data_IF_184289642026
#
_entry.id   IF_184289642026
#
_cell.length_a   1.000
_cell.length_b   1.000
_cell.length_c   1.000
_cell.angle_alpha   90.00
_cell.angle_beta   90.00
_cell.angle_gamma   90.00
#
_symmetry.space_group_name_H-M   'P 1'
#
loop_
_entity.id
_entity.type
_entity.pdbx_description
1 polymer ?
#
# COMPACT_ATOMS: atom_id res chain seq x y z
N UNK A 1 4.47 -10.33 32.33
CA UNK A 1 4.42 -9.45 31.53
C UNK A 1 4.37 -10.43 29.72
N UNK A 2 3.12 -9.59 29.16
CA UNK A 2 2.86 -10.08 27.54
C UNK A 2 3.62 -9.86 26.82
N UNK A 3 4.02 -10.55 25.72
CA UNK A 3 4.97 -10.21 25.06
C UNK A 3 3.98 -10.02 23.79
N UNK A 4 4.20 -8.29 22.95
CA UNK A 4 3.31 -7.92 21.94
C UNK A 4 3.80 -9.65 21.10
N UNK A 5 2.01 -9.69 19.98
CA UNK A 5 1.74 -10.18 19.45
C UNK A 5 2.24 -9.78 18.15
N UNK A 6 2.11 -10.67 16.62
CA UNK A 6 2.25 -10.07 15.74
C UNK A 6 1.41 -8.59 15.08
N UNK A 7 0.01 -8.91 16.36
CA UNK A 7 -0.98 -7.84 15.62
C UNK A 7 -0.68 -6.85 16.35
N UNK A 8 0.72 -6.37 16.91
CA UNK A 8 0.97 -5.59 17.74
C UNK A 8 2.54 -4.61 17.13
N UNK A 9 2.52 -4.95 15.78
CA UNK A 9 3.29 -4.65 15.26
C UNK A 9 3.79 -3.16 14.75
N UNK A 10 2.03 -2.50 14.42
CA UNK A 10 2.02 -1.25 13.61
C UNK A 10 1.12 -0.37 14.81
N UNK A 11 1.32 -0.92 16.23
CA UNK A 11 1.02 0.01 17.37
C UNK A 11 2.16 0.95 17.49
N UNK A 12 3.31 1.17 16.80
CA UNK A 12 4.06 2.24 17.30
C UNK A 12 3.65 2.99 15.88
N UNK A 13 4.16 4.65 15.83
CA UNK A 13 3.64 5.67 14.48
C UNK A 13 4.62 5.17 13.32
N UNK A 14 3.84 4.81 12.26
CA UNK A 14 4.34 4.88 10.88
C UNK A 14 5.10 6.34 10.44
N UNK A 15 6.29 6.08 10.21
CA UNK A 15 7.26 6.96 10.20
C UNK A 15 7.34 7.13 8.71
N UNK A 16 7.04 6.50 7.76
CA UNK A 16 7.40 6.45 6.46
C UNK A 16 6.28 5.59 5.57
N UNK A 17 5.18 5.85 4.89
CA UNK A 17 4.58 5.27 4.31
C UNK A 17 4.81 5.75 2.46
N UNK A 18 4.78 4.75 1.94
CA UNK A 18 4.83 4.94 0.34
C UNK A 18 4.41 3.94 -0.28
N UNK A 19 2.78 3.73 -1.18
CA UNK A 19 2.16 3.06 -1.98
C UNK A 19 2.30 3.35 -3.32
N UNK A 20 2.44 2.49 -4.62
CA UNK A 20 2.47 2.56 -5.81
C UNK A 20 1.95 1.20 -6.43
N UNK A 21 0.90 1.68 -7.20
CA UNK A 21 0.43 0.42 -7.99
C UNK A 21 -0.15 1.47 -9.47
N UNK A 22 0.07 1.14 -10.69
CA UNK A 22 -0.32 1.18 -11.89
C UNK A 22 0.62 0.42 -12.89
N UNK A 23 0.53 0.76 -14.55
CA UNK A 23 1.11 0.39 -15.59
C UNK A 23 2.33 1.06 -15.40
N UNK A 24 3.16 0.88 -16.66
CA UNK A 24 4.00 1.48 -17.47
C UNK A 24 3.31 3.09 -17.87
N UNK A 25 2.07 2.76 -18.09
CA UNK A 25 1.70 3.96 -18.66
C UNK A 25 1.27 5.06 -17.86
N UNK A 26 0.87 4.89 -16.36
CA UNK A 26 0.52 5.53 -15.58
C UNK A 26 0.95 5.11 -14.12
N UNK A 27 1.00 5.65 -13.31
CA UNK A 27 0.66 4.81 -11.98
C UNK A 27 -0.01 6.05 -10.78
N UNK A 28 -0.63 5.01 -9.99
CA UNK A 28 -0.90 6.17 -8.75
C UNK A 28 0.20 5.91 -7.70
N UNK A 29 0.31 7.01 -7.07
CA UNK A 29 1.49 6.98 -6.29
C UNK A 29 0.77 7.80 -4.65
N UNK A 30 1.06 7.42 -3.55
CA UNK A 30 0.81 8.40 -2.35
C UNK A 30 2.30 7.76 -1.47
N UNK A 31 2.64 8.88 -0.80
CA UNK A 31 3.60 9.29 0.05
C UNK A 31 3.26 9.71 0.77
N UNK A 32 3.95 9.70 2.42
CA UNK A 32 3.99 10.05 3.73
C UNK A 32 5.20 11.14 3.36
N UNK A 33 4.81 12.07 3.79
CA UNK A 33 5.76 13.49 3.78
C UNK A 33 5.48 14.88 4.84
N UNK A 34 6.18 15.00 5.93
CA UNK A 34 5.42 15.44 7.25
C UNK A 34 4.20 15.44 7.76
N UNK A 35 3.66 14.10 8.09
CA UNK A 35 2.61 13.82 8.48
C UNK A 35 1.68 14.26 7.36
N UNK A 36 1.90 14.65 6.04
CA UNK A 36 0.49 14.70 5.23
C UNK A 36 1.13 13.97 4.20
N UNK A 37 0.27 12.67 3.71
CA UNK A 37 0.07 12.30 2.73
C UNK A 37 -0.47 13.00 1.46
N UNK A 38 0.73 12.82 0.25
CA UNK A 38 0.61 13.40 -1.19
C UNK A 38 0.00 12.12 -2.17
N UNK A 39 -0.45 12.42 -2.56
CA UNK A 39 -0.83 11.26 -4.10
C UNK A 39 -1.43 11.59 -5.36
N UNK A 40 -0.26 11.34 -6.05
CA UNK A 40 -0.04 11.68 -7.40
C UNK A 40 -0.44 10.65 -8.40
N UNK A 41 -0.78 11.30 -9.48
CA UNK A 41 -0.83 10.10 -10.63
C UNK A 41 -0.58 10.80 -12.15
N UNK A 42 0.54 11.08 -12.30
CA UNK A 42 1.37 11.25 -13.61
C UNK A 42 1.51 10.45 -14.43
N UNK A 43 1.24 10.34 -15.99
CA UNK A 43 1.50 9.55 -16.53
C UNK A 43 2.85 9.14 -16.86
N UNK A 44 3.74 8.03 -16.94
CA UNK A 44 4.83 7.84 -17.03
C UNK A 44 5.80 8.61 -17.39
N UNK A 45 5.28 9.02 -18.71
CA UNK A 45 6.35 10.34 -19.29
C UNK A 45 6.53 11.95 -18.94
N UNK A 46 5.40 11.86 -18.08
CA UNK A 46 4.93 13.75 -17.47
C UNK A 46 5.81 13.37 -16.35
N UNK A 47 6.18 14.27 -16.10
CA UNK A 47 6.91 14.77 -14.74
C UNK A 47 5.89 16.16 -13.54
N UNK A 48 4.82 15.17 -13.48
CA UNK A 48 3.67 16.06 -13.11
C UNK A 48 3.63 16.22 -11.59
N UNK A 49 3.39 17.41 -11.47
CA UNK A 49 3.64 18.02 -9.58
C UNK A 49 1.98 17.84 -8.90
N UNK A 50 0.76 18.29 -9.64
CA UNK A 50 -0.07 18.22 -9.53
C UNK A 50 -0.68 16.75 -8.40
N UNK A 51 -1.23 16.80 -7.19
CA UNK A 51 -1.48 15.89 -6.14
C UNK A 51 -2.35 16.07 -5.28
N UNK A 52 -3.28 15.85 -5.06
CA UNK A 52 -3.86 15.99 -4.05
C UNK A 52 -3.37 15.66 -2.27
N UNK A 53 -3.40 16.33 -1.53
CA UNK A 53 -2.97 16.07 -0.14
C UNK A 53 -4.00 15.63 1.19
N UNK A 54 -3.84 14.87 2.01
CA UNK A 54 -4.62 14.32 3.05
C UNK A 54 -4.13 14.31 4.17
N UNK A 55 -4.56 15.07 5.12
CA UNK A 55 -3.69 14.65 6.36
C UNK A 55 -4.91 13.63 7.29
N UNK A 56 -4.74 12.91 7.23
CA UNK A 56 -5.51 12.05 7.98
C UNK A 56 -5.33 12.57 10.07
N UNK A 57 -6.76 11.79 10.29
CA UNK A 57 -6.69 12.20 12.11
C UNK A 57 -6.03 11.49 12.61
N UNK A 58 -5.68 11.18 13.99
CA UNK A 58 -5.05 9.95 14.71
C UNK A 58 -6.20 9.16 14.14
N UNK A 59 -7.27 9.16 14.64
CA UNK A 59 -8.31 8.10 14.27
C UNK A 59 -8.05 7.61 12.98
N UNK A 60 -7.84 8.07 12.28
CA UNK A 60 -7.90 7.14 10.70
C UNK A 60 -5.82 6.46 10.58
N UNK A 61 -4.82 7.21 11.63
CA UNK A 61 -3.80 6.54 11.54
C UNK A 61 -4.24 4.92 12.53
N UNK A 62 -4.71 5.36 13.29
CA UNK A 62 -4.93 4.29 14.31
C UNK A 62 -5.49 2.89 13.43
N UNK A 63 -6.91 3.34 12.78
CA UNK A 63 -7.15 2.34 12.21
C UNK A 63 -6.66 1.98 10.98
N UNK A 64 -6.05 2.75 10.47
CA UNK A 64 -4.89 1.94 9.59
C UNK A 64 -3.61 0.63 10.22
N UNK A 65 -3.54 1.42 11.11
CA UNK A 65 -2.32 0.40 11.55
C UNK A 65 -3.10 -0.46 12.21
N UNK A 66 -3.98 -0.94 12.85
CA UNK A 66 -4.66 -1.90 13.16
C UNK A 66 -5.21 -2.68 12.10
N UNK A 67 -5.64 -2.34 10.71
CA UNK A 67 -5.88 -2.64 9.77
C UNK A 67 -4.70 -3.67 9.37
N UNK A 68 -3.52 -2.88 9.11
CA UNK A 68 -2.40 -3.79 8.81
C UNK A 68 -2.32 -4.75 9.73
N UNK A 69 -2.38 -4.53 10.94
CA UNK A 69 -2.06 -5.61 11.47
C UNK A 69 -2.82 -7.27 11.68
N UNK A 70 -4.12 -6.78 11.29
CA UNK A 70 -5.32 -7.76 11.22
C UNK A 70 -4.73 -7.99 9.93
N UNK A 71 -4.40 -8.10 8.70
CA UNK A 71 -4.10 -7.91 7.08
C UNK A 71 -2.95 -9.17 7.12
N UNK A 72 -2.03 -8.85 8.70
CA UNK A 72 -0.36 -9.39 8.57
C UNK A 72 0.04 -8.92 7.51
N UNK A 73 0.24 -8.20 7.05
CA UNK A 73 0.88 -7.29 6.05
C UNK A 73 2.71 -7.78 6.56
N UNK A 74 2.91 -8.18 7.95
CA UNK A 74 4.21 -8.02 8.17
C UNK A 74 4.95 -8.95 7.45
N UNK A 75 3.64 -10.25 7.49
CA UNK A 75 4.10 -11.74 6.98
C UNK A 75 3.47 -11.58 5.16
N UNK A 76 3.69 -10.61 4.53
CA UNK A 76 3.69 -10.42 2.97
C UNK A 76 4.78 -10.67 2.59
N UNK A 77 5.00 -11.80 1.34
CA UNK A 77 6.42 -12.04 0.63
C UNK A 77 7.33 -10.54 0.36
N UNK A 78 7.90 -10.79 0.04
CA UNK A 78 9.15 -9.38 -0.47
C UNK A 78 8.52 -9.18 -1.50
N UNK A 79 7.99 -10.35 -2.49
CA UNK A 79 7.77 -10.09 -4.12
C UNK A 79 6.71 -10.83 -4.35
N UNK A 80 6.11 -11.07 -4.97
CA UNK A 80 4.92 -11.31 -5.49
C UNK A 80 4.86 -11.34 -6.99
N UNK A 81 5.31 -12.36 -8.25
CA UNK A 81 5.43 -12.36 -9.29
C UNK A 81 4.99 -13.21 -9.96
N UNK A 82 4.10 -12.69 -11.30
CA UNK A 82 3.22 -13.47 -12.49
C UNK A 82 3.95 -14.10 -13.74
N UNK A 83 5.42 -14.38 -13.57
CA UNK A 83 5.97 -14.22 -15.50
C UNK A 83 5.57 -14.53 -16.51
N UNK A 84 4.26 -14.98 -16.66
CA UNK A 84 3.28 -15.12 -17.56
C UNK A 84 2.44 -13.95 -18.44
N UNK A 85 2.61 -13.04 -17.61
CA UNK A 85 1.98 -11.75 -18.18
C UNK A 85 3.03 -10.84 -18.90
N UNK A 86 2.51 -10.22 -19.56
CA UNK A 86 3.57 -9.12 -20.11
C UNK A 86 2.47 -7.92 -19.66
N UNK A 87 3.39 -6.85 -19.49
CA UNK A 87 2.86 -5.14 -19.35
C UNK A 87 1.48 -5.09 -18.39
N UNK A 88 1.84 -5.76 -17.59
CA UNK A 88 1.16 -5.31 -16.63
C UNK A 88 0.56 -4.88 -15.68
N UNK A 89 0.18 -5.20 -14.18
CA UNK A 89 0.43 -4.14 -13.02
C UNK A 89 1.25 -4.46 -12.58
N UNK A 90 1.76 -3.27 -11.80
CA UNK A 90 3.47 -3.17 -10.85
C UNK A 90 2.99 -2.41 -9.59
N UNK A 91 3.15 -3.21 -8.05
CA UNK A 91 2.79 -2.68 -6.94
C UNK A 91 4.02 -2.31 -6.28
N UNK A 92 4.14 -2.12 -4.94
CA UNK A 92 4.74 -1.52 -3.77
C UNK A 92 4.44 -0.70 -2.93
N UNK A 93 5.13 -1.30 -1.88
CA UNK A 93 4.67 -0.66 -0.42
C UNK A 93 5.72 -0.56 0.16
N UNK A 94 6.24 0.47 0.97
CA UNK A 94 7.03 0.44 1.96
C UNK A 94 6.20 1.29 3.19
N UNK A 95 6.35 0.08 4.50
CA UNK A 95 5.91 0.87 5.52
C UNK A 95 6.81 1.12 6.68
N UNK A 96 6.75 1.91 7.07
CA UNK A 96 8.10 1.76 8.31
C UNK A 96 7.63 2.72 9.85
N UNK A 97 8.27 2.01 10.83
CA UNK A 97 8.03 2.45 12.07
C UNK A 97 9.14 2.60 12.27
N UNK A 98 9.37 3.31 14.09
CA UNK A 98 10.51 3.09 14.51
C UNK A 98 11.48 1.84 14.92
N UNK A 99 10.63 0.31 14.77
CA UNK A 99 11.09 -0.67 15.17
C UNK A 99 11.40 -1.63 13.70
N UNK A 100 10.45 -1.34 12.55
CA UNK A 100 11.06 -2.26 11.52
C UNK A 100 10.28 -1.40 10.49
N UNK A 101 10.70 -2.38 9.44
CA UNK A 101 10.37 -1.61 7.75
C UNK A 101 9.70 -2.66 7.26
N UNK A 102 8.76 -2.24 6.46
CA UNK A 102 8.16 -3.72 5.66
C UNK A 102 8.75 -2.87 4.00
N UNK A 103 9.03 -4.05 3.12
CA UNK A 103 9.66 -3.42 1.77
C UNK A 103 8.81 -4.63 1.14
N UNK A 104 8.06 -4.72 0.54
CA UNK A 104 7.17 -5.78 -0.55
C UNK A 104 6.33 -5.37 -2.05
N UNK A 105 6.24 -5.84 -2.62
CA UNK A 105 5.83 -5.69 -4.50
C UNK A 105 5.53 -6.45 -4.89
N UNK A 106 5.34 -6.64 -6.27
CA UNK A 106 4.85 -7.61 -7.31
C UNK A 106 4.50 -6.55 -8.79
N UNK A 107 4.87 -7.67 -9.50
CA UNK A 107 3.99 -7.91 -10.94
C UNK A 107 3.68 -8.68 -11.51
N UNK A 108 1.84 -8.17 -11.30
CA UNK A 108 1.00 -8.98 -12.09
C UNK A 108 0.62 -9.57 -10.69
N UNK A 109 0.62 -9.56 -9.74
CA UNK A 109 0.56 -11.16 -8.32
C UNK A 109 0.61 -10.11 -6.97
N UNK A 110 -0.71 -10.63 -6.30
CA UNK A 110 -0.64 -10.02 -5.25
C UNK A 110 -0.79 -10.59 -4.04
N UNK A 111 -0.95 -10.55 -2.83
CA UNK A 111 -1.14 -11.36 -1.78
C UNK A 111 -2.93 -11.25 -1.89
N UNK A 112 -3.43 -12.49 -1.28
CA UNK A 112 -4.73 -13.18 -1.19
C UNK A 112 -5.88 -12.15 -0.78
N UNK A 113 -5.38 -11.21 0.44
CA UNK A 113 -5.91 -10.09 1.02
C UNK A 113 -5.81 -8.86 0.62
N UNK A 114 -4.69 -8.52 -0.65
CA UNK A 114 -4.51 -7.32 -1.20
C UNK A 114 -6.17 -6.45 -1.40
N UNK A 115 -7.10 -7.17 -1.64
CA UNK A 115 -8.23 -6.01 -1.91
C UNK A 115 -8.63 -5.62 -0.35
N UNK A 116 -8.66 -6.22 0.39
CA UNK A 116 -8.62 -5.24 1.57
C UNK A 116 -8.08 -4.62 2.12
N UNK A 117 -6.45 -4.59 1.71
CA UNK A 117 -5.51 -3.53 2.07
C UNK A 117 -5.75 -2.20 1.16
N UNK A 118 -6.28 -2.81 -0.21
CA UNK A 118 -6.86 -0.93 -0.83
C UNK A 118 -7.61 -0.58 -0.55
N UNK A 119 -8.85 -1.24 0.35
CA UNK A 119 -10.11 -0.62 0.63
C UNK A 119 -9.23 0.22 1.98
N UNK A 120 -8.01 -0.66 2.86
CA UNK A 120 -7.77 0.28 3.96
C UNK A 120 -6.56 1.58 3.88
N UNK A 121 -6.15 1.54 2.54
CA UNK A 121 -5.41 2.53 2.21
C UNK A 121 -6.62 4.02 1.50
N UNK A 122 -7.62 3.39 1.36
CA UNK A 122 -8.73 4.37 0.98
C UNK A 122 -9.16 4.90 2.04
N UNK A 123 -9.70 4.54 3.36
CA UNK A 123 -10.14 4.73 4.36
C UNK A 123 -9.24 5.65 4.65
N UNK A 124 -7.61 5.19 4.71
CA UNK A 124 -6.67 5.91 5.40
C UNK A 124 -6.79 7.68 4.88
N UNK A 125 -7.43 7.93 3.62
CA UNK A 125 -7.34 9.47 2.79
C UNK A 125 -8.34 9.31 2.88
N UNK A 126 -10.15 9.15 3.20
CA UNK A 126 -10.96 9.19 3.40
C UNK A 126 -11.87 9.41 1.72
N UNK A 127 -11.13 8.69 1.30
CA UNK A 127 -11.46 8.76 -0.42
C UNK A 127 -11.63 7.45 -1.30
N UNK A 128 -12.03 6.84 -2.49
CA UNK A 128 -11.78 5.80 -3.23
C UNK A 128 -10.93 5.89 -4.42
N UNK A 129 -9.92 6.33 -3.97
CA UNK A 129 -8.73 6.64 -5.23
C UNK A 129 -8.18 5.70 -5.79
N UNK A 130 -7.95 4.76 -5.06
CA UNK A 130 -7.50 3.21 -5.34
C UNK A 130 -7.94 2.48 -5.88
N UNK A 131 -8.15 2.17 -7.20
CA UNK A 131 -8.81 0.56 -7.59
C UNK A 131 -8.37 -0.06 -8.18
N UNK A 132 -8.81 -1.85 -8.39
CA UNK A 132 -8.23 -2.60 -8.55
C UNK A 132 -9.21 -3.56 -9.48
N UNK A 133 -8.68 -3.35 -10.79
CA UNK A 133 -9.43 -4.11 -12.18
C UNK A 133 -9.50 -5.47 -12.16
N UNK A 134 -10.53 -6.43 -11.59
CA UNK A 134 -10.30 -7.51 -11.17
C UNK A 134 -10.56 -8.46 -12.42
N UNK A 135 -11.52 -8.13 -13.52
CA UNK A 135 -12.26 -8.44 -14.42
C UNK A 135 -11.01 -8.62 -15.54
N UNK A 136 -9.36 -8.27 -15.22
CA UNK A 136 -8.50 -8.65 -16.14
C UNK A 136 -7.68 -9.41 -15.67
N UNK A 137 -6.30 -9.61 -15.46
CA UNK A 137 -5.44 -10.62 -15.41
C UNK A 137 -4.48 -10.45 -13.73
N UNK A 138 -5.48 -9.97 -12.81
CA UNK A 138 -5.69 -10.07 -11.53
C UNK A 138 -5.09 -11.61 -10.88
N UNK A 139 -4.27 -11.65 -10.17
CA UNK A 139 -4.11 -12.72 -9.62
C UNK A 139 -3.79 -12.47 -8.32
N UNK A 140 -4.91 -13.70 -7.47
CA UNK A 140 -4.03 -13.31 -5.97
C UNK A 140 -3.25 -15.11 -5.78
N UNK A 141 -2.11 -14.53 -5.17
CA UNK A 141 -1.26 -15.50 -5.18
C UNK A 141 -0.91 -15.81 -3.40
N UNK A 142 -1.25 -17.15 -3.10
CA UNK A 142 -1.24 -16.93 -1.53
C UNK A 142 0.46 -17.10 -0.65
N UNK A 143 0.29 -16.55 0.43
CA UNK A 143 1.56 -15.84 0.49
C UNK A 143 1.95 -16.59 1.52
#
# INVERSE_FOLDING_TARGET
MSQPNQSDLFSSKILNLKFTIGTWRSSNRLTLENGVIKINNPPAWVDEEASLSYTPSDKEWLDFSKSLDRLDVVNWKVRYLDPSILDGTQWSLLVATESFEIDTGGSNAYPENFDEFIKTINRLISEEYFTLDYNRTTRYISG
#
